data_IF_305374736930
#
_entry.id   IF_305374736930
#
_cell.length_a   1.000
_cell.length_b   1.000
_cell.length_c   1.000
_cell.angle_alpha   90.00
_cell.angle_beta   90.00
_cell.angle_gamma   90.00
#
_symmetry.space_group_name_H-M   'P 1'
#
loop_
_entity.id
_entity.type
_entity.pdbx_description
1 polymer ?
#
# COMPACT_ATOMS: atom_id res chain seq x y z
N UNK A 1 13.50 -50.51 -58.04
CA UNK A 1 12.96 -51.60 -57.71
C UNK A 1 14.02 -52.70 -57.28
N UNK A 2 14.77 -52.82 -56.14
CA UNK A 2 13.79 -53.42 -54.77
C UNK A 2 15.20 -52.57 -53.56
N UNK A 3 14.06 -51.72 -53.04
CA UNK A 3 14.88 -51.38 -51.53
C UNK A 3 14.11 -52.09 -50.58
N UNK A 4 13.85 -53.14 -50.48
CA UNK A 4 12.92 -53.97 -49.77
C UNK A 4 13.60 -54.60 -49.28
N UNK A 5 14.84 -55.55 -49.59
CA UNK A 5 15.82 -56.34 -49.04
C UNK A 5 16.15 -55.62 -47.28
N UNK A 6 16.92 -54.69 -47.74
CA UNK A 6 17.38 -53.73 -46.09
C UNK A 6 16.42 -53.32 -45.03
N UNK A 7 15.34 -53.43 -45.50
CA UNK A 7 14.40 -52.88 -44.78
C UNK A 7 14.30 -54.15 -44.03
N UNK A 8 13.62 -54.93 -44.50
CA UNK A 8 13.18 -56.73 -44.01
C UNK A 8 14.50 -56.68 -42.78
N UNK A 9 15.52 -57.29 -43.43
CA UNK A 9 16.95 -57.26 -42.57
C UNK A 9 16.90 -56.22 -41.29
N UNK A 10 16.85 -55.53 -41.53
CA UNK A 10 16.98 -54.67 -40.19
C UNK A 10 16.07 -54.54 -39.49
N UNK A 11 14.25 -54.90 -39.88
CA UNK A 11 13.52 -55.67 -38.57
C UNK A 11 13.53 -56.41 -38.48
N UNK A 12 13.86 -57.60 -38.98
CA UNK A 12 14.65 -59.04 -38.43
C UNK A 12 15.95 -58.79 -38.00
N UNK A 13 16.52 -57.97 -37.80
CA UNK A 13 17.68 -57.64 -36.53
C UNK A 13 16.55 -57.10 -35.44
N UNK A 14 15.88 -56.53 -35.66
CA UNK A 14 15.47 -55.30 -33.82
C UNK A 14 14.42 -56.49 -33.48
N UNK A 15 13.89 -57.16 -34.46
CA UNK A 15 13.11 -58.56 -34.12
C UNK A 15 13.61 -59.66 -32.85
N UNK A 16 14.96 -59.59 -33.37
CA UNK A 16 15.89 -61.01 -32.23
C UNK A 16 16.08 -59.91 -31.05
N UNK A 17 16.18 -58.56 -30.85
CA UNK A 17 17.07 -57.57 -29.76
C UNK A 17 15.77 -57.61 -28.27
N UNK A 18 14.69 -58.36 -28.63
CA UNK A 18 13.81 -58.51 -28.17
C UNK A 18 14.15 -60.08 -27.77
N UNK A 19 15.10 -60.42 -27.52
CA UNK A 19 15.00 -61.92 -26.74
C UNK A 19 15.12 -61.55 -25.02
N UNK A 20 13.86 -61.76 -24.71
CA UNK A 20 13.33 -62.05 -23.71
C UNK A 20 14.67 -61.69 -22.01
N UNK A 21 14.81 -61.15 -21.68
CA UNK A 21 15.35 -60.98 -20.53
C UNK A 21 14.48 -62.43 -19.22
N UNK A 22 15.15 -63.31 -19.44
CA UNK A 22 14.12 -64.36 -18.56
C UNK A 22 14.73 -63.90 -17.42
N UNK A 23 13.74 -63.36 -16.68
CA UNK A 23 14.02 -62.87 -15.26
C UNK A 23 14.12 -63.92 -14.70
N UNK A 24 15.07 -64.30 -14.14
CA UNK A 24 15.10 -65.75 -12.78
C UNK A 24 14.40 -65.59 -11.77
N UNK A 25 13.60 -66.53 -11.49
CA UNK A 25 12.59 -66.63 -10.28
C UNK A 25 13.70 -65.77 -8.99
N UNK A 26 13.07 -64.54 -8.38
CA UNK A 26 13.92 -64.39 -7.25
C UNK A 26 13.12 -64.79 -5.91
N UNK A 27 13.34 -65.55 -5.03
CA UNK A 27 12.79 -65.54 -3.99
C UNK A 27 13.43 -64.77 -2.84
N UNK A 28 12.91 -64.63 -1.88
CA UNK A 28 13.30 -64.42 -0.46
C UNK A 28 13.71 -65.07 0.56
N UNK A 29 15.00 -64.44 0.94
CA UNK A 29 15.55 -65.17 2.13
C UNK A 29 15.42 -64.56 4.25
N UNK A 30 14.85 -65.25 4.54
CA UNK A 30 14.19 -64.15 5.70
C UNK A 30 15.40 -64.63 6.97
N UNK A 31 16.09 -65.70 6.57
CA UNK A 31 16.83 -66.29 8.08
C UNK A 31 18.42 -65.33 7.90
N UNK A 32 18.74 -64.86 6.87
CA UNK A 32 20.24 -64.04 7.03
C UNK A 32 20.27 -63.46 8.29
N UNK A 33 21.76 -63.02 8.82
CA UNK A 33 21.89 -62.04 9.60
C UNK A 33 21.51 -60.58 9.86
N UNK A 34 21.56 -60.15 8.86
CA UNK A 34 20.94 -58.98 8.70
C UNK A 34 19.85 -58.79 8.20
N UNK A 35 18.96 -58.92 8.80
CA UNK A 35 17.45 -58.77 8.36
C UNK A 35 16.90 -57.48 9.51
N UNK A 36 16.94 -56.05 9.00
CA UNK A 36 16.09 -55.16 9.36
C UNK A 36 14.76 -55.95 10.28
N UNK A 37 14.36 -55.54 11.19
CA UNK A 37 13.55 -56.23 12.02
C UNK A 37 12.47 -54.84 12.43
N UNK A 38 11.44 -54.61 11.95
CA UNK A 38 10.41 -53.31 12.73
C UNK A 38 8.93 -54.45 12.98
N UNK A 39 9.23 -53.59 14.31
CA UNK A 39 8.22 -53.83 15.25
C UNK A 39 6.66 -52.73 15.56
N UNK A 40 5.85 -53.27 15.18
CA UNK A 40 4.41 -52.89 15.04
C UNK A 40 3.40 -53.17 16.68
N UNK A 41 2.52 -52.47 17.09
CA UNK A 41 1.91 -52.95 17.70
C UNK A 41 0.58 -53.20 17.81
N UNK A 42 -0.02 -54.09 17.72
CA UNK A 42 -1.63 -54.62 17.07
C UNK A 42 -2.47 -54.23 17.96
N UNK A 43 -2.29 -53.27 19.20
CA UNK A 43 -3.52 -53.00 20.26
C UNK A 43 -4.06 -51.92 19.66
N UNK A 44 -3.70 -50.83 19.15
CA UNK A 44 -4.33 -49.59 19.08
C UNK A 44 -3.29 -48.77 17.83
N UNK A 45 -4.07 -47.91 16.87
CA UNK A 45 -3.67 -47.16 16.22
C UNK A 45 -3.84 -45.88 16.87
N UNK A 46 -2.60 -44.97 16.84
CA UNK A 46 -2.80 -43.42 17.38
C UNK A 46 -3.52 -42.69 16.79
N UNK A 47 -4.01 -41.37 17.44
CA UNK A 47 -5.13 -40.92 16.89
C UNK A 47 -4.35 -39.93 16.39
N UNK A 48 -4.91 -38.94 14.98
CA UNK A 48 -4.60 -38.14 14.01
C UNK A 48 -4.98 -36.45 14.86
N UNK A 49 -3.12 -36.15 16.11
CA UNK A 49 -3.37 -35.12 16.84
C UNK A 49 -2.55 -33.46 15.52
N UNK A 50 -3.09 -32.67 14.66
CA UNK A 50 -2.48 -32.31 14.57
C UNK A 50 -2.93 -31.00 14.71
N UNK A 51 -1.24 -30.20 15.63
CA UNK A 51 -1.54 -29.07 16.26
C UNK A 51 -2.45 -27.51 15.58
N UNK A 52 -2.93 -27.14 16.12
CA UNK A 52 -3.82 -26.06 15.92
C UNK A 52 -3.35 -24.55 16.04
N UNK A 53 -3.02 -23.66 14.98
CA UNK A 53 -2.32 -22.51 14.48
C UNK A 53 -3.21 -21.79 15.35
N UNK A 54 -3.25 -21.44 16.79
CA UNK A 54 -3.77 -20.74 17.40
C UNK A 54 -3.37 -19.07 17.19
N UNK A 55 -4.15 -18.36 15.96
CA UNK A 55 -3.83 -16.69 15.93
C UNK A 55 -4.25 -15.96 17.27
N UNK A 56 -3.11 -15.63 17.94
CA UNK A 56 -3.84 -14.39 18.78
C UNK A 56 -4.60 -13.65 18.13
N UNK A 57 -5.85 -13.01 18.51
CA UNK A 57 -6.00 -11.84 17.74
C UNK A 57 -6.97 -11.02 19.30
N UNK A 58 -6.64 -9.86 19.10
CA UNK A 58 -7.41 -8.90 20.02
C UNK A 58 -8.00 -7.67 19.88
N UNK A 59 -8.91 -6.79 20.31
CA UNK A 59 -9.73 -6.14 19.78
C UNK A 59 -9.10 -4.92 20.36
N UNK A 60 -8.63 -3.70 19.10
CA UNK A 60 -8.36 -2.47 20.00
C UNK A 60 -8.64 -1.15 18.89
N UNK A 61 -8.63 -0.23 19.88
CA UNK A 61 -9.27 0.82 19.45
C UNK A 61 -8.50 1.61 18.60
N UNK A 62 -8.41 2.37 17.53
CA UNK A 62 -7.40 2.77 17.10
C UNK A 62 -7.64 3.79 16.23
N UNK A 63 -6.80 4.73 15.81
CA UNK A 63 -7.64 6.26 14.43
C UNK A 63 -6.42 5.58 13.52
N UNK A 64 -6.86 5.35 12.22
CA UNK A 64 -5.88 5.49 11.32
C UNK A 64 -5.73 6.95 10.66
N UNK A 65 -4.54 6.84 10.18
CA UNK A 65 -3.81 7.79 10.14
C UNK A 65 -2.88 8.16 8.58
N UNK A 66 -3.23 9.22 7.80
CA UNK A 66 -3.15 9.49 7.04
C UNK A 66 -1.82 10.58 6.60
N UNK A 67 -0.22 10.45 6.19
CA UNK A 67 0.59 11.36 6.33
C UNK A 67 0.24 12.53 4.77
N UNK A 68 0.24 13.79 4.85
CA UNK A 68 -0.16 14.44 4.09
C UNK A 68 0.47 15.20 3.56
N UNK A 69 1.11 15.15 2.08
CA UNK A 69 1.96 16.04 1.43
C UNK A 69 1.36 17.49 1.57
N UNK A 70 -0.10 17.52 1.24
CA UNK A 70 -0.51 19.05 0.72
C UNK A 70 -1.37 19.51 2.03
N UNK A 71 -1.78 20.72 2.11
CA UNK A 71 -2.53 21.50 2.69
C UNK A 71 -3.31 22.33 2.30
N UNK A 72 -4.50 23.47 2.61
CA UNK A 72 -4.50 24.69 2.12
C UNK A 72 -4.71 25.64 2.84
N UNK A 73 -3.96 26.95 2.22
CA UNK A 73 -4.02 28.31 2.92
C UNK A 73 -5.21 28.51 2.60
N UNK A 74 -5.67 29.91 3.13
CA UNK A 74 -6.58 31.42 2.74
C UNK A 74 -5.37 32.36 2.87
N UNK A 75 -5.93 32.68 1.00
CA UNK A 75 -5.20 33.37 0.61
C UNK A 75 -6.10 34.82 0.04
N UNK A 76 -5.39 35.66 0.16
CA UNK A 76 -5.99 37.03 -0.22
C UNK A 76 -4.58 37.80 -1.12
N UNK A 77 -5.38 38.61 -2.08
CA UNK A 77 -4.79 39.07 -3.29
C UNK A 77 -5.40 40.54 -3.48
N UNK A 78 -4.71 41.48 -3.76
CA UNK A 78 -4.89 43.10 -4.28
C UNK A 78 -4.27 43.20 -5.29
N UNK A 79 -4.66 43.53 -6.48
CA UNK A 79 -3.67 44.14 -7.57
C UNK A 79 -4.52 45.57 -7.62
N UNK A 80 -3.65 46.39 -7.84
CA UNK A 80 -3.82 48.34 -8.17
C UNK A 80 -3.28 48.43 -9.07
N UNK A 81 -3.60 49.04 -10.26
CA UNK A 81 -3.08 49.28 -11.10
C UNK A 81 -3.54 50.58 -11.65
N UNK A 82 -2.73 51.35 -11.69
CA UNK A 82 -2.69 52.79 -12.08
C UNK A 82 -2.31 53.08 -13.18
N UNK A 83 -2.58 53.36 -14.05
CA UNK A 83 -3.38 54.40 -15.36
C UNK A 83 -3.16 56.04 -15.06
N UNK A 84 -1.54 57.20 -15.63
CA UNK A 84 -1.94 58.15 -15.37
C UNK A 84 -1.17 58.92 -16.25
N UNK A 85 -1.50 59.89 -16.48
CA UNK A 85 -1.32 60.94 -17.71
C UNK A 85 -0.94 62.59 -16.89
N UNK A 86 0.08 62.87 -17.03
CA UNK A 86 0.66 64.17 -16.03
C UNK A 86 0.51 65.13 -17.35
N UNK A 87 -0.06 66.44 -17.21
CA UNK A 87 -0.16 67.31 -18.37
C UNK A 87 0.45 68.90 -17.72
N UNK A 88 1.18 69.48 -18.00
CA UNK A 88 1.83 70.61 -17.76
C UNK A 88 0.47 72.34 -17.42
N UNK A 89 0.00 72.45 -16.74
CA UNK A 89 -0.52 73.69 -17.21
C UNK A 89 0.70 75.00 -17.47
N UNK A 90 0.35 75.26 -18.73
CA UNK A 90 0.93 76.55 -19.72
C UNK A 90 0.54 77.93 -18.68
N UNK A 91 0.93 78.98 -19.23
CA UNK A 91 0.45 80.68 -17.88
C UNK A 91 -0.92 80.96 -18.90
N UNK A 92 -1.19 80.72 -20.14
CA UNK A 92 -2.45 80.88 -20.62
C UNK A 92 -3.22 79.32 -20.64
N UNK A 93 -3.28 79.08 -19.60
CA UNK A 93 -4.09 77.61 -19.54
C UNK A 93 -4.37 76.16 -20.72
N UNK A 94 -3.58 76.76 -21.12
CA UNK A 94 -2.87 75.58 -22.25
C UNK A 94 -2.29 74.49 -21.68
N UNK A 95 -2.55 72.96 -21.81
CA UNK A 95 -1.70 71.82 -21.29
C UNK A 95 -1.14 71.22 -22.31
N UNK A 96 0.04 71.23 -21.80
CA UNK A 96 1.24 70.51 -22.86
C UNK A 96 1.21 69.10 -22.26
N UNK A 97 2.17 68.10 -23.29
CA UNK A 97 2.17 66.91 -22.99
C UNK A 97 3.97 66.87 -22.25
N UNK A 98 4.05 66.33 -21.27
CA UNK A 98 5.45 66.41 -20.20
C UNK A 98 6.17 65.26 -20.97
N UNK A 99 7.90 64.98 -20.78
CA UNK A 99 8.91 64.28 -20.25
C UNK A 99 8.46 63.05 -19.29
N UNK A 100 7.61 61.41 -19.60
CA UNK A 100 7.31 60.56 -18.57
C UNK A 100 5.90 60.99 -18.04
N UNK A 101 4.89 61.55 -18.88
CA UNK A 101 3.69 62.16 -18.43
C UNK A 101 2.73 60.65 -18.44
N UNK A 102 2.58 60.58 -19.50
CA UNK A 102 2.14 58.64 -19.20
C UNK A 102 2.36 57.29 -19.15
N UNK A 103 2.07 57.35 -17.67
CA UNK A 103 2.98 56.17 -17.32
C UNK A 103 2.00 54.69 -16.70
N UNK A 104 1.60 53.81 -16.94
CA UNK A 104 0.78 52.53 -15.82
C UNK A 104 1.97 51.75 -15.73
N UNK A 105 1.60 51.64 -14.53
CA UNK A 105 2.38 51.03 -13.44
C UNK A 105 1.35 50.32 -12.25
N UNK A 106 2.07 48.58 -11.75
CA UNK A 106 1.14 48.78 -10.62
C UNK A 106 1.44 48.95 -8.96
N UNK A 107 0.70 49.76 -8.15
CA UNK A 107 0.82 50.31 -7.25
C UNK A 107 1.26 49.06 -5.83
N UNK A 108 2.38 49.14 -4.91
CA UNK A 108 2.47 47.76 -4.17
C UNK A 108 1.26 48.24 -2.72
N UNK A 109 1.09 47.15 -2.54
CA UNK A 109 -0.07 47.34 -1.53
C UNK A 109 0.15 46.23 -0.25
N UNK A 110 0.08 47.12 1.19
CA UNK A 110 0.46 46.93 2.27
C UNK A 110 -0.37 45.70 2.84
N UNK A 111 -0.70 44.48 3.14
CA UNK A 111 -1.09 43.64 4.28
C UNK A 111 -2.64 44.34 4.82
N UNK A 112 -2.27 44.71 5.57
CA UNK A 112 -3.27 45.83 6.49
C UNK A 112 -4.24 46.64 4.87
N UNK A 113 -3.65 47.06 4.25
CA UNK A 113 -4.41 47.87 3.53
C UNK A 113 -5.33 47.43 2.20
N UNK A 114 -4.37 45.83 1.77
CA UNK A 114 -5.26 44.94 1.31
C UNK A 114 -6.80 43.86 2.04
N UNK A 115 -6.17 44.10 3.39
CA UNK A 115 -6.89 43.45 4.27
C UNK A 115 -8.10 44.34 4.62
N UNK A 116 -7.89 45.55 4.73
CA UNK A 116 -9.22 46.64 4.41
C UNK A 116 -9.87 46.40 3.36
N UNK A 117 -9.02 46.28 1.90
CA UNK A 117 -10.30 46.27 1.04
C UNK A 117 -11.08 45.29 0.96
N UNK A 118 -10.67 44.25 1.29
CA UNK A 118 -11.79 42.64 1.61
C UNK A 118 -12.77 43.14 2.14
N UNK A 119 -12.14 43.18 3.87
CA UNK A 119 -13.34 43.05 4.73
C UNK A 119 -13.92 44.56 5.03
N UNK A 120 -13.66 45.70 4.86
CA UNK A 120 -14.26 47.06 4.81
C UNK A 120 -14.82 47.41 3.35
N UNK A 121 -14.14 47.49 2.21
CA UNK A 121 -14.37 47.52 1.19
C UNK A 121 -13.96 48.85 0.97
N UNK A 122 -13.04 49.70 1.57
CA UNK A 122 -12.53 50.81 1.20
C UNK A 122 -11.23 51.10 1.08
N UNK A 123 -10.59 51.64 0.08
CA UNK A 123 -9.27 52.12 -0.32
C UNK A 123 -8.81 53.31 -0.30
N UNK A 124 -7.46 53.90 0.66
CA UNK A 124 -6.73 54.93 0.23
C UNK A 124 -5.81 55.09 -1.11
N UNK A 125 -6.05 55.45 -2.17
CA UNK A 125 -4.54 55.38 -3.40
C UNK A 125 -4.04 56.63 -3.94
N UNK A 126 -3.13 57.13 -3.58
CA UNK A 126 -2.69 58.75 -4.14
C UNK A 126 -3.92 59.33 -3.61
N UNK A 127 -4.34 59.47 -2.40
CA UNK A 127 -4.85 60.09 -2.22
C UNK A 127 -6.69 60.31 -2.25
N UNK A 128 -6.61 59.72 -3.37
CA UNK A 128 -8.12 59.16 -3.54
C UNK A 128 -8.96 58.02 -2.49
N UNK A 129 -10.26 58.74 -2.13
CA UNK A 129 -11.03 57.65 -0.96
C UNK A 129 -11.90 56.84 -2.01
N UNK A 130 -11.79 55.31 -2.08
CA UNK A 130 -12.80 54.74 -2.86
C UNK A 130 -13.26 53.69 -2.05
N UNK A 131 -14.32 53.37 -2.02
CA UNK A 131 -15.59 52.73 -1.07
C UNK A 131 -16.03 51.56 -2.19
N UNK A 132 -16.76 50.85 -2.10
CA UNK A 132 -17.73 49.94 -2.63
C UNK A 132 -16.89 48.85 -3.23
N UNK A 133 -15.73 48.54 -2.49
CA UNK A 133 -14.49 47.35 -3.08
C UNK A 133 -15.37 45.81 -2.50
N UNK A 134 -15.40 45.17 -3.29
CA UNK A 134 -15.98 43.61 -2.99
C UNK A 134 -15.13 42.10 -3.34
N UNK A 135 -14.34 41.37 -2.73
CA UNK A 135 -13.42 40.74 -3.00
C UNK A 135 -14.44 39.61 -4.36
N UNK A 136 -13.22 39.02 -4.51
CA UNK A 136 -13.61 38.18 -6.14
C UNK A 136 -13.93 39.65 -7.16
N UNK A 137 -14.23 40.81 -7.21
CA UNK A 137 -14.13 41.97 -8.00
C UNK A 137 -13.07 42.83 -8.90
N UNK A 138 -13.26 43.10 -9.82
CA UNK A 138 -12.64 44.10 -10.82
C UNK A 138 -13.24 45.37 -10.41
N UNK A 139 -12.99 47.04 -10.25
CA UNK A 139 -13.76 47.62 -9.76
C UNK A 139 -12.53 48.84 -10.24
N UNK A 140 -12.85 49.80 -11.23
CA UNK A 140 -11.99 50.70 -11.87
C UNK A 140 -12.52 51.83 -11.65
N UNK A 141 -11.77 53.13 -11.45
CA UNK A 141 -12.38 54.56 -10.81
C UNK A 141 -11.61 55.49 -11.30
N UNK A 142 -12.15 56.75 -12.45
CA UNK A 142 -11.22 58.03 -12.94
C UNK A 142 -10.84 58.40 -11.40
N UNK A 143 -9.85 59.20 -11.58
CA UNK A 143 -9.79 60.56 -10.26
C UNK A 143 -8.60 61.31 -10.93
N UNK A 144 -8.94 62.38 -10.04
CA UNK A 144 -7.61 63.40 -10.42
C UNK A 144 -6.88 63.71 -9.38
N UNK A 145 -5.29 63.07 -9.27
CA UNK A 145 -4.37 62.91 -8.22
C UNK A 145 -4.29 64.30 -7.67
N UNK A 146 -3.88 65.12 -8.72
CA UNK A 146 -3.65 67.01 -8.25
C UNK A 146 -3.77 67.70 -9.24
N UNK A 147 -3.89 68.96 -9.39
CA UNK A 147 -4.41 70.06 -10.09
C UNK A 147 -6.12 69.67 -10.22
N UNK A 148 -6.60 70.40 -11.22
CA UNK A 148 -7.70 70.36 -11.83
C UNK A 148 -7.70 71.29 -13.02
N UNK A 149 -8.80 71.01 -14.21
CA UNK A 149 -9.11 71.69 -15.06
C UNK A 149 -10.79 72.07 -14.44
N UNK A 150 -11.31 73.57 -14.37
CA UNK A 150 -12.31 73.93 -14.42
C UNK A 150 -13.58 74.13 -15.38
N UNK A 151 -14.48 74.24 -15.44
CA UNK A 151 -15.34 74.13 -16.23
C UNK A 151 -15.39 75.75 -17.70
N UNK A 152 -14.52 76.53 -17.55
CA UNK A 152 -14.30 77.22 -18.14
C UNK A 152 -13.02 76.55 -19.06
N UNK A 153 -12.40 75.70 -18.33
CA UNK A 153 -10.49 74.93 -19.42
C UNK A 153 -9.50 76.21 -18.37
N UNK A 154 -9.63 76.50 -17.42
CA UNK A 154 -8.73 77.69 -16.68
C UNK A 154 -8.08 75.53 -16.03
N UNK A 155 -6.65 76.05 -16.14
CA UNK A 155 -5.53 74.69 -16.02
C UNK A 155 -5.29 75.32 -14.62
N UNK A 156 -5.06 75.05 -13.42
CA UNK A 156 -4.79 75.22 -11.93
C UNK A 156 -3.71 73.92 -11.42
N UNK A 157 -2.51 73.91 -11.91
CA UNK A 157 -1.59 72.92 -11.64
C UNK A 157 -1.27 73.09 -10.12
N UNK A 158 -0.94 71.75 -9.82
CA UNK A 158 -0.31 71.10 -8.43
C UNK A 158 0.86 70.70 -8.89
N UNK A 159 1.97 70.27 -7.64
CA UNK A 159 2.91 69.40 -7.43
C UNK A 159 2.56 68.14 -7.38
N UNK A 160 3.33 66.91 -7.99
CA UNK A 160 3.07 65.74 -8.20
C UNK A 160 4.47 65.07 -7.94
N UNK A 161 4.63 63.89 -7.78
CA UNK A 161 5.84 63.28 -7.67
C UNK A 161 5.49 61.68 -7.35
N UNK A 162 6.12 60.25 -7.71
CA UNK A 162 5.77 59.36 -8.34
C UNK A 162 7.70 58.53 -8.86
N UNK A 163 7.28 57.27 -8.41
CA UNK A 163 8.67 56.33 -9.01
C UNK A 163 9.45 57.43 -10.38
N UNK A 164 8.90 57.45 -11.33
CA UNK A 164 9.17 57.60 -12.57
C UNK A 164 9.63 59.36 -12.43
N UNK A 165 9.45 60.40 -11.30
CA UNK A 165 9.70 61.75 -11.66
C UNK A 165 9.16 62.60 -10.71
N UNK A 166 9.04 64.07 -10.74
CA UNK A 166 8.66 64.99 -10.00
C UNK A 166 8.52 66.19 -10.80
N UNK A 167 6.71 66.72 -10.72
CA UNK A 167 6.42 67.54 -11.97
C UNK A 167 6.35 68.87 -10.80
N UNK A 168 5.85 69.88 -11.36
CA UNK A 168 4.89 70.81 -11.00
C UNK A 168 4.82 71.95 -11.47
N UNK A 169 3.44 72.17 -11.38
CA UNK A 169 2.48 73.10 -11.91
C UNK A 169 2.05 71.78 -12.93
N UNK A 170 1.34 71.02 -12.54
CA UNK A 170 0.82 69.91 -13.66
C UNK A 170 -0.65 69.33 -12.85
N UNK A 171 -1.59 68.99 -13.87
CA UNK A 171 -2.63 68.07 -13.69
C UNK A 171 -2.38 66.90 -14.05
N UNK A 172 -2.70 66.35 -13.03
CA UNK A 172 -2.73 64.33 -12.93
C UNK A 172 -4.19 63.85 -13.32
N UNK A 173 -4.22 63.29 -14.00
CA UNK A 173 -5.14 62.48 -13.95
C UNK A 173 -5.08 61.06 -14.41
N UNK A 174 -6.07 59.93 -13.87
CA UNK A 174 -5.27 58.86 -14.26
C UNK A 174 -6.83 58.24 -13.69
N UNK A 175 -7.10 56.43 -13.98
CA UNK A 175 -7.47 55.41 -13.63
C UNK A 175 -6.75 54.61 -12.82
N UNK A 176 -7.79 54.17 -11.70
CA UNK A 176 -7.22 53.72 -10.62
C UNK A 176 -8.28 52.08 -10.76
N UNK A 177 -7.44 51.17 -11.08
CA UNK A 177 -8.17 49.61 -11.55
C UNK A 177 -7.77 48.66 -10.17
N UNK A 178 -8.54 48.41 -9.77
CA UNK A 178 -8.29 47.73 -8.28
C UNK A 178 -9.25 46.20 -8.64
N UNK A 179 -8.60 45.11 -8.74
CA UNK A 179 -8.70 43.62 -8.57
C UNK A 179 -8.55 43.01 -7.11
N UNK A 180 -9.63 42.56 -6.55
CA UNK A 180 -9.33 41.51 -5.20
C UNK A 180 -9.61 40.14 -5.47
N UNK A 181 -8.95 39.25 -5.09
CA UNK A 181 -9.43 37.57 -5.23
C UNK A 181 -8.71 36.92 -4.13
N UNK A 182 -10.22 36.28 -3.42
CA UNK A 182 -10.07 35.52 -1.95
C UNK A 182 -10.75 34.11 -2.29
N UNK A 183 -9.39 32.98 -2.07
CA UNK A 183 -9.59 31.90 -2.59
C UNK A 183 -8.45 31.27 -1.39
N UNK A 184 -8.31 29.47 -1.97
CA UNK A 184 -7.77 28.90 -0.90
C UNK A 184 -6.96 28.06 -1.77
N UNK A 185 -5.67 28.16 -1.43
CA UNK A 185 -4.43 27.33 -2.03
C UNK A 185 -3.90 26.48 -1.99
N UNK A 186 -2.87 25.56 -2.77
CA UNK A 186 -2.41 24.00 -2.12
C UNK A 186 -1.24 24.87 -1.46
N UNK A 187 -1.16 23.87 -0.60
CA UNK A 187 0.43 24.57 0.05
C UNK A 187 1.31 22.86 0.26
N UNK A 188 2.41 22.43 -0.46
CA UNK A 188 3.05 21.30 -0.41
C UNK A 188 4.07 21.70 1.21
N UNK A 189 3.55 21.06 1.91
CA UNK A 189 4.11 21.21 3.37
C UNK A 189 5.57 20.57 3.51
N UNK A 190 6.03 19.80 2.67
CA UNK A 190 7.52 19.01 2.84
C UNK A 190 8.23 19.96 2.18
N UNK A 191 8.15 20.79 1.38
CA UNK A 191 8.40 21.46 0.34
C UNK A 191 8.78 23.43 0.83
N UNK A 192 7.76 23.53 1.91
CA UNK A 192 7.25 24.99 2.30
C UNK A 192 7.27 25.70 1.39
N UNK A 193 6.40 25.46 0.33
CA UNK A 193 5.89 26.11 -1.05
C UNK A 193 4.31 26.46 -0.84
N UNK A 194 3.69 27.60 -1.40
CA UNK A 194 1.92 27.72 -1.54
C UNK A 194 2.52 27.78 -3.31
N UNK A 195 1.28 27.22 -3.60
CA UNK A 195 1.49 26.97 -5.20
C UNK A 195 -0.10 27.94 -5.48
N UNK A 196 -0.01 28.84 -6.46
CA UNK A 196 -1.46 30.19 -6.33
C UNK A 196 -1.97 29.90 -7.57
N UNK A 197 -2.93 30.10 -8.13
CA UNK A 197 -3.96 30.14 -9.22
C UNK A 197 -3.21 30.05 -10.25
N UNK A 198 -2.21 30.95 -10.41
CA UNK A 198 -1.58 31.85 -11.70
C UNK A 198 -0.55 30.45 -12.02
N UNK A 199 -0.11 29.61 -11.21
CA UNK A 199 1.41 28.40 -11.27
C UNK A 199 2.01 28.76 -10.93
N UNK A 200 2.30 30.25 -10.11
CA UNK A 200 3.03 30.90 -9.42
C UNK A 200 3.70 29.85 -7.94
N UNK A 201 4.81 29.76 -7.56
CA UNK A 201 5.36 28.70 -6.52
C UNK A 201 5.89 29.72 -5.11
N UNK A 202 5.27 29.98 -3.86
CA UNK A 202 5.78 31.40 -3.19
C UNK A 202 6.35 30.21 -1.95
N UNK A 203 7.30 30.84 -1.18
CA UNK A 203 7.76 30.67 0.20
C UNK A 203 6.59 30.34 1.32
N UNK A 204 6.07 29.58 1.64
CA UNK A 204 5.28 29.01 2.63
C UNK A 204 5.57 30.41 4.00
N UNK A 205 7.26 30.39 4.64
CA UNK A 205 6.98 30.74 5.52
C UNK A 205 7.11 32.41 5.90
N UNK A 206 7.22 33.09 3.88
CA UNK A 206 7.34 34.31 4.13
C UNK A 206 6.11 35.15 4.34
N UNK A 207 4.69 34.27 3.93
CA UNK A 207 3.18 35.06 4.30
C UNK A 207 2.77 35.77 2.83
N UNK A 208 3.54 36.51 2.30
CA UNK A 208 3.62 37.55 1.24
C UNK A 208 4.07 36.84 0.26
N UNK A 209 3.37 36.97 -1.34
CA UNK A 209 4.31 36.85 -2.54
C UNK A 209 3.41 38.10 -3.85
N UNK A 210 4.65 38.37 -4.56
CA UNK A 210 4.12 38.96 -5.82
C UNK A 210 3.42 38.20 -6.42
N UNK A 211 2.20 38.10 -6.83
CA UNK A 211 1.48 37.14 -8.57
C UNK A 211 1.47 38.09 -9.59
N UNK A 212 1.71 37.56 -10.49
CA UNK A 212 1.62 38.52 -11.77
C UNK A 212 0.69 38.97 -12.16
N UNK A 213 -0.55 37.75 -12.19
CA UNK A 213 -1.79 37.70 -12.20
C UNK A 213 -2.75 38.71 -10.86
N UNK A 214 -2.59 38.12 -9.69
CA UNK A 214 -3.53 38.57 -8.76
C UNK A 214 -2.47 39.78 -8.22
N UNK A 215 -1.33 39.92 -8.39
CA UNK A 215 -0.73 41.24 -7.67
C UNK A 215 0.08 40.58 -6.07
N UNK A 216 -0.46 42.14 -5.20
CA UNK A 216 -0.04 41.48 -4.12
C UNK A 216 -0.39 40.25 -3.09
N UNK A 217 -0.26 39.38 -2.60
CA UNK A 217 -0.87 37.91 -2.36
C UNK A 217 -0.28 37.92 -0.96
N UNK A 218 -1.58 37.59 -0.17
CA UNK A 218 -0.84 37.34 1.46
C UNK A 218 -1.71 36.04 2.16
N UNK A 219 -0.94 35.47 2.57
CA UNK A 219 -1.87 34.23 3.48
C UNK A 219 -1.73 34.43 5.00
N UNK A 220 -1.60 34.02 6.09
CA UNK A 220 -1.52 33.46 6.90
C UNK A 220 -0.77 32.12 7.73
N UNK A 221 0.11 32.82 8.28
CA UNK A 221 1.42 31.40 8.87
C UNK A 221 0.16 30.20 9.19
N UNK A 222 0.63 28.83 8.65
CA UNK A 222 0.19 27.44 9.64
C UNK A 222 0.65 27.47 10.89
N UNK A 223 -0.71 27.75 11.72
CA UNK A 223 -0.44 27.08 13.47
C UNK A 223 0.57 26.50 13.32
N UNK A 224 1.97 27.02 13.97
CA UNK A 224 2.69 26.00 14.89
C UNK A 224 2.32 25.25 15.48
N UNK A 225 1.85 24.51 15.42
CA UNK A 225 1.89 23.02 16.41
C UNK A 225 3.30 22.81 16.33
N UNK A 226 3.40 22.34 17.74
CA UNK A 226 4.79 21.80 18.43
C UNK A 226 5.32 20.27 18.19
N UNK A 227 3.98 19.36 17.77
CA UNK A 227 3.90 18.51 17.80
C UNK A 227 3.45 17.75 16.01
N UNK A 228 3.16 19.06 15.39
CA UNK A 228 2.90 18.70 13.94
C UNK A 228 1.72 18.13 12.83
N UNK A 229 0.60 17.89 14.69
CA UNK A 229 -0.38 16.86 13.99
C UNK A 229 -0.89 17.29 12.54
N UNK A 230 -0.90 18.14 12.39
CA UNK A 230 -1.82 19.01 10.94
C UNK A 230 -1.29 18.24 10.01
N UNK A 231 0.16 17.56 9.61
CA UNK A 231 0.43 16.73 8.72
C UNK A 231 -0.30 15.56 8.89
N UNK A 232 -1.03 14.99 9.79
CA UNK A 232 -1.98 13.65 10.02
C UNK A 232 -3.26 14.03 9.37
N UNK A 233 -3.89 13.63 8.94
CA UNK A 233 -5.10 13.31 8.48
C UNK A 233 -5.66 11.96 9.32
N UNK A 234 -6.49 11.98 10.15
CA UNK A 234 -7.81 10.94 10.40
C UNK A 234 -8.27 10.26 9.15
N UNK A 235 -8.56 9.41 8.28
CA UNK A 235 -8.91 8.31 7.97
C UNK A 235 -10.02 7.67 8.30
N UNK A 236 -9.99 6.86 9.60
CA UNK A 236 -10.83 5.95 10.48
C UNK A 236 -10.73 5.76 11.73
N UNK A 237 -11.37 6.07 12.85
CA UNK A 237 -11.64 6.02 13.68
C UNK A 237 -12.98 4.62 14.30
N UNK A 238 -11.93 3.93 15.07
CA UNK A 238 -12.99 2.79 15.36
C UNK A 238 -12.59 1.64 16.14
N UNK A 239 -13.20 0.19 16.67
CA UNK A 239 -12.13 -0.91 16.87
C UNK A 239 -11.70 -1.63 15.50
N UNK A 240 -10.56 -2.39 15.84
CA UNK A 240 -9.32 -3.11 15.19
C UNK A 240 -9.22 -4.79 15.46
N UNK A 241 -9.07 -5.52 14.76
CA UNK A 241 -8.54 -6.81 15.32
C UNK A 241 -7.27 -6.19 15.04
N UNK A 242 -6.55 -6.69 16.29
CA UNK A 242 -4.97 -6.87 16.44
C UNK A 242 -4.56 -7.94 16.06
N UNK A 243 -3.95 -8.68 15.25
CA UNK A 243 -3.47 -10.24 14.67
C UNK A 243 -2.26 -10.47 15.07
N UNK A 244 -1.87 -11.31 16.33
CA UNK A 244 -0.05 -11.61 16.34
C UNK A 244 0.05 -12.89 15.60
N UNK A 245 0.84 -13.04 14.71
CA UNK A 245 1.49 -13.94 13.77
C UNK A 245 2.45 -14.52 14.49
N UNK A 246 2.53 -15.21 15.61
CA UNK A 246 3.88 -16.34 15.76
C UNK A 246 4.26 -17.50 15.43
N UNK A 247 3.96 -17.28 14.06
CA UNK A 247 4.33 -19.00 13.82
C UNK A 247 5.62 -19.51 12.95
N UNK A 248 6.16 -17.76 13.21
CA UNK A 248 7.46 -18.43 12.59
C UNK A 248 8.24 -17.48 13.36
N UNK A 249 9.80 -17.56 13.13
CA UNK A 249 10.52 -16.69 13.57
C UNK A 249 10.43 -14.82 14.01
N UNK A 250 10.26 -14.43 12.81
CA UNK A 250 9.56 -13.20 13.48
C UNK A 250 7.86 -13.25 13.56
N UNK A 251 7.57 -12.77 14.73
CA UNK A 251 6.29 -12.29 15.34
C UNK A 251 5.84 -10.93 14.60
N UNK A 252 4.89 -11.30 13.28
CA UNK A 252 4.50 -10.21 12.31
C UNK A 252 2.82 -9.33 12.87
N UNK A 253 2.92 -8.54 13.99
CA UNK A 253 1.46 -7.81 14.10
C UNK A 253 0.60 -7.22 13.15
N UNK A 254 -0.26 -7.42 12.98
CA UNK A 254 -1.29 -7.12 11.90
C UNK A 254 -2.19 -6.36 12.32
N UNK A 255 -2.60 -5.10 11.67
CA UNK A 255 -4.15 -4.96 11.83
C UNK A 255 -4.94 -5.05 10.82
N UNK A 256 -6.09 -5.68 11.58
CA UNK A 256 -7.18 -5.93 10.55
C UNK A 256 -8.62 -4.88 10.90
N UNK A 257 -8.79 -4.06 9.80
CA UNK A 257 -10.63 -3.58 10.07
C UNK A 257 -10.97 -4.09 8.75
N UNK A 258 -12.31 -4.52 9.13
CA UNK A 258 -13.46 -4.50 8.45
C UNK A 258 -14.74 -3.25 8.23
N UNK A 259 -14.91 -2.49 7.91
CA UNK A 259 -16.10 -1.60 8.08
C UNK A 259 -16.82 -1.80 6.56
N UNK A 260 -18.23 -0.91 6.46
CA UNK A 260 -19.33 -1.61 5.54
C UNK A 260 -18.92 -1.62 3.89
N UNK A 261 -17.58 -0.43 3.81
CA UNK A 261 -17.36 -0.64 2.21
C UNK A 261 -15.89 -0.56 2.03
N UNK A 262 -15.10 -0.70 3.52
CA UNK A 262 -13.88 -0.41 3.10
C UNK A 262 -13.08 -1.70 4.10
N UNK A 263 -12.05 -2.62 3.55
CA UNK A 263 -11.28 -3.25 4.12
C UNK A 263 -10.03 -2.88 4.84
N UNK A 264 -9.14 -2.67 4.97
CA UNK A 264 -7.58 -2.61 5.44
C UNK A 264 -6.58 -3.32 6.48
N UNK A 265 -6.12 -4.53 6.19
CA UNK A 265 -5.33 -4.86 6.85
C UNK A 265 -3.44 -4.32 6.46
N UNK A 266 -2.80 -4.16 7.62
CA UNK A 266 -1.76 -3.24 7.64
C UNK A 266 -1.12 -4.29 8.86
N UNK A 267 0.31 -4.50 8.25
CA UNK A 267 1.37 -5.11 8.91
C UNK A 267 2.18 -4.35 9.62
N UNK A 268 2.40 -4.04 11.12
CA UNK A 268 3.18 -3.38 11.65
C UNK A 268 4.87 -3.57 11.24
N UNK A 269 5.59 -2.11 11.06
CA UNK A 269 6.94 -2.16 10.25
C UNK A 269 8.01 -1.44 11.77
N UNK A 270 6.91 -1.05 12.65
CA UNK A 270 7.97 -0.41 13.69
C UNK A 270 6.80 0.93 14.31
N UNK A 271 7.43 1.61 15.48
CA UNK A 271 7.30 2.75 15.93
C UNK A 271 8.22 4.07 15.80
N UNK A 272 6.91 5.04 15.35
CA UNK A 272 7.43 6.46 15.97
C UNK A 272 7.25 6.96 16.70
N UNK A 273 7.97 8.04 17.67
CA UNK A 273 7.20 8.88 18.91
C UNK A 273 7.19 9.89 19.11
N UNK A 274 6.33 10.79 18.54
CA UNK A 274 5.92 12.37 18.19
C UNK A 274 5.11 12.73 19.55
N UNK A 275 5.52 13.98 20.07
CA UNK A 275 4.57 14.53 21.58
C UNK A 275 4.46 13.66 22.28
N UNK A 276 5.24 12.66 22.86
CA UNK A 276 4.99 11.63 23.54
C UNK A 276 4.11 10.54 23.62
N UNK A 277 3.10 10.54 22.02
CA UNK A 277 2.91 9.70 21.62
C UNK A 277 2.83 8.34 20.64
N UNK A 278 3.01 7.40 20.97
CA UNK A 278 3.35 6.56 20.06
C UNK A 278 2.58 6.57 18.79
N UNK A 279 3.12 6.24 17.69
CA UNK A 279 2.65 6.55 16.38
C UNK A 279 3.12 4.68 15.94
N UNK A 280 2.43 3.84 15.01
CA UNK A 280 2.63 2.22 14.86
C UNK A 280 2.39 2.96 13.39
N UNK A 281 4.02 2.87 12.71
CA UNK A 281 4.17 3.06 11.40
C UNK A 281 4.19 1.37 10.80
N UNK A 282 2.93 1.28 9.59
CA UNK A 282 2.86 -0.05 8.91
C UNK A 282 3.71 -0.03 7.71
N UNK A 283 3.75 -1.49 6.85
CA UNK A 283 4.32 -1.23 5.76
C UNK A 283 4.18 -0.24 4.49
N UNK A 284 2.85 0.52 4.64
CA UNK A 284 2.39 1.48 3.56
C UNK A 284 3.38 2.77 4.59
N UNK A 285 3.62 3.49 3.77
CA UNK A 285 5.11 4.74 4.14
C UNK A 285 4.16 6.04 4.36
N UNK A 286 2.42 6.21 4.32
CA UNK A 286 1.90 7.07 4.30
C UNK A 286 0.79 6.61 5.72
N UNK A 287 0.49 5.57 5.85
CA UNK A 287 -0.80 4.83 6.98
C UNK A 287 0.07 4.45 7.88
N UNK A 288 -0.69 5.35 8.83
CA UNK A 288 0.15 5.26 10.40
C UNK A 288 -1.01 4.71 11.18
N UNK A 289 -0.92 4.03 12.44
CA UNK A 289 -1.89 3.62 13.31
C UNK A 289 -1.83 3.96 14.52
N UNK A 290 -2.52 5.23 15.22
CA UNK A 290 -2.54 5.35 16.75
C UNK A 290 -3.44 4.93 17.72
N UNK A 291 -2.77 4.11 18.27
CA UNK A 291 -3.53 3.32 19.32
C UNK A 291 -4.47 3.91 20.32
N UNK A 292 -5.73 3.96 20.86
CA UNK A 292 -6.36 4.89 21.84
C UNK A 292 -7.10 4.41 22.03
N UNK A 293 -7.80 5.35 23.14
CA UNK A 293 -9.41 4.94 24.00
C UNK A 293 -10.71 5.76 22.84
N UNK A 294 -12.01 5.21 23.18
CA UNK A 294 -13.02 5.78 22.36
C UNK A 294 -13.21 6.93 23.57
N UNK A 295 -13.21 8.31 22.81
CA UNK A 295 -13.71 9.45 23.27
C UNK A 295 -11.54 10.68 23.38
N UNK A 296 -11.22 9.75 23.30
CA UNK A 296 -9.70 10.15 23.44
C UNK A 296 -8.73 10.20 22.03
N UNK A 297 -9.17 10.43 21.00
CA UNK A 297 -8.81 10.85 19.85
C UNK A 297 -8.38 11.90 19.61
N UNK A 298 -6.53 12.02 18.96
CA UNK A 298 -6.16 13.10 19.18
C UNK A 298 -6.47 14.02 17.81
N UNK A 299 -6.51 13.12 16.42
CA UNK A 299 -6.69 14.14 15.27
C UNK A 299 -7.50 13.79 14.64
N UNK A 300 -8.06 14.28 13.98
CA UNK A 300 -9.39 14.82 13.56
C UNK A 300 -9.36 14.99 12.12
N UNK A 301 -10.83 14.50 11.70
CA UNK A 301 -11.06 14.00 10.18
C UNK A 301 -10.48 15.61 9.45
N UNK A 302 -9.71 15.39 8.30
CA UNK A 302 -9.48 16.99 6.99
C UNK A 302 -10.84 18.09 7.04
N UNK A 303 -11.02 18.81 6.47
CA UNK A 303 -11.89 19.90 6.60
C UNK A 303 -12.21 19.61 5.07
N UNK A 304 -11.24 19.70 4.36
CA UNK A 304 -11.41 19.30 2.59
C UNK A 304 -11.00 17.75 2.39
N UNK A 305 -11.14 16.57 1.95
CA UNK A 305 -10.77 15.49 1.50
C UNK A 305 -10.24 15.53 -0.06
N UNK A 306 -9.02 16.53 -0.61
CA UNK A 306 -8.41 16.48 -1.59
C UNK A 306 -6.99 15.50 -1.82
N UNK A 307 -7.04 14.96 -0.73
CA UNK A 307 -5.72 14.00 -0.58
C UNK A 307 -5.79 12.42 0.01
N UNK A 308 -6.92 11.48 -0.29
CA UNK A 308 -6.90 10.51 0.03
C UNK A 308 -6.49 9.77 -1.13
N UNK A 309 -5.61 9.39 -0.62
CA UNK A 309 -4.78 8.00 -1.78
C UNK A 309 -5.39 6.85 -2.13
N UNK A 310 -5.92 7.17 -3.19
CA UNK A 310 -6.70 5.92 -3.55
C UNK A 310 -5.94 4.54 -3.71
N UNK A 311 -4.28 4.80 -3.95
CA UNK A 311 -3.57 3.89 -4.11
C UNK A 311 -3.50 3.08 -2.49
N UNK A 312 -3.88 4.39 -1.57
CA UNK A 312 -3.12 3.46 -0.15
C UNK A 312 -4.46 2.49 -0.07
N UNK A 313 -5.74 3.00 -0.27
CA UNK A 313 -7.26 2.34 -0.34
C UNK A 313 -6.72 1.00 -1.38
N UNK A 314 -6.62 0.66 -2.45
CA UNK A 314 -6.32 -0.30 -2.96
C UNK A 314 -5.46 -1.61 -2.34
N UNK A 315 -3.86 -1.18 -2.45
CA UNK A 315 -3.21 -1.62 -1.62
C UNK A 315 -3.45 -2.71 -0.17
N UNK A 316 -4.43 -2.23 0.36
CA UNK A 316 -5.25 -2.46 1.51
C UNK A 316 -6.02 -3.57 1.49
N UNK A 317 -6.70 -3.43 0.12
CA UNK A 317 -7.65 -4.50 -0.20
C UNK A 317 -6.39 -5.45 -0.72
N UNK A 318 -5.62 -5.85 -1.51
CA UNK A 318 -4.95 -6.63 -1.78
C UNK A 318 -4.33 -7.77 -0.22
N UNK A 319 -3.55 -6.74 0.30
CA UNK A 319 -2.87 -7.08 1.98
C UNK A 319 -4.39 -7.99 2.44
N UNK A 320 -5.24 -7.12 2.67
CA UNK A 320 -6.62 -8.38 3.06
C UNK A 320 -7.02 -9.37 2.31
N UNK A 321 -7.04 -9.38 0.61
CA UNK A 321 -7.17 -10.32 -0.04
C UNK A 321 -6.11 -11.42 0.29
N UNK A 322 -4.95 -11.05 0.13
CA UNK A 322 -4.14 -12.06 0.18
C UNK A 322 -3.67 -12.71 1.60
N UNK A 323 -4.59 -12.39 2.91
CA UNK A 323 -4.32 -12.62 4.02
C UNK A 323 -5.60 -13.88 4.36
N UNK A 324 -6.68 -13.05 3.78
CA UNK A 324 -7.20 -14.06 3.93
C UNK A 324 -7.68 -15.66 2.98
N UNK A 325 -6.78 -15.54 1.82
CA UNK A 325 -6.39 -16.35 1.19
C UNK A 325 -5.70 -17.19 2.16
N UNK A 326 -4.53 -17.10 2.48
CA UNK A 326 -3.74 -17.70 3.51
C UNK A 326 -4.11 -17.87 4.82
N UNK A 327 -5.40 -17.57 5.43
CA UNK A 327 -6.30 -18.17 6.18
C UNK A 327 -6.98 -19.34 6.24
N UNK A 328 -7.39 -19.14 4.54
CA UNK A 328 -8.14 -20.06 4.06
C UNK A 328 -7.38 -21.26 3.42
N UNK A 329 -6.25 -21.02 3.03
CA UNK A 329 -5.58 -21.88 2.72
C UNK A 329 -4.86 -23.27 3.72
N UNK A 330 -4.58 -22.33 5.14
CA UNK A 330 -4.04 -23.15 6.13
C UNK A 330 -5.52 -23.64 6.59
N UNK A 331 -6.57 -23.04 6.65
CA UNK A 331 -7.19 -24.08 7.02
C UNK A 331 -8.01 -25.70 6.08
N UNK A 332 -7.58 -25.24 5.21
CA UNK A 332 -7.71 -26.60 3.63
C UNK A 332 -6.48 -27.04 3.84
N UNK A 333 -5.27 -26.98 4.06
CA UNK A 333 -4.06 -27.73 4.45
C UNK A 333 -4.15 -28.85 5.47
N UNK A 334 -4.87 -27.93 6.77
CA UNK A 334 -4.98 -29.14 7.91
C UNK A 334 -6.35 -30.07 7.75
N UNK A 335 -7.15 -29.35 7.11
CA UNK A 335 -8.38 -30.34 6.35
C UNK A 335 -8.10 -31.86 5.47
N UNK A 336 -6.61 -31.52 4.94
CA UNK A 336 -6.21 -32.10 3.72
C UNK A 336 -5.22 -33.13 4.55
N UNK A 337 -4.61 -32.55 5.69
CA UNK A 337 -3.46 -33.31 6.29
C UNK A 337 -4.98 -34.44 7.40
N UNK A 338 -5.96 -34.04 8.39
CA UNK A 338 -6.57 -34.55 9.13
C UNK A 338 -7.16 -36.12 8.04
N UNK A 339 -7.81 -35.76 6.70
CA UNK A 339 -8.03 -36.28 6.15
C UNK A 339 -7.17 -37.75 5.59
N UNK A 340 -5.98 -37.10 5.45
CA UNK A 340 -5.20 -38.05 4.69
C UNK A 340 -4.86 -38.92 5.68
N UNK A 341 -4.55 -38.55 6.98
CA UNK A 341 -4.64 -39.23 8.31
C UNK A 341 -5.16 -40.13 8.88
N UNK A 342 -6.81 -39.70 8.40
CA UNK A 342 -7.87 -40.64 8.70
C UNK A 342 -8.18 -42.01 7.83
N UNK A 343 -7.66 -41.45 6.46
CA UNK A 343 -7.55 -42.64 5.51
C UNK A 343 -6.45 -43.46 5.84
N UNK A 344 -5.06 -43.17 6.13
CA UNK A 344 -3.96 -44.35 6.80
C UNK A 344 -4.32 -44.98 7.82
N UNK A 345 -5.14 -44.19 8.59
CA UNK A 345 -5.86 -45.21 10.28
C UNK A 345 -6.84 -45.85 9.62
N UNK A 346 -7.42 -45.46 9.02
CA UNK A 346 -8.64 -46.50 8.20
C UNK A 346 -8.12 -47.59 7.33
N UNK A 347 -7.16 -47.49 6.68
CA UNK A 347 -6.11 -48.20 5.84
C UNK A 347 -5.65 -49.33 6.89
N UNK A 348 -4.73 -48.71 7.88
CA UNK A 348 -4.12 -49.60 9.00
C UNK A 348 -5.17 -50.57 10.11
N UNK A 349 -6.40 -49.67 9.94
CA UNK A 349 -7.30 -50.70 10.92
C UNK A 349 -7.44 -51.45 10.01
N UNK A 350 -8.51 -51.49 8.39
CA UNK A 350 -8.39 -52.98 7.37
C UNK A 350 -7.34 -53.81 7.98
N UNK A 351 -5.82 -53.16 7.53
CA UNK A 351 -4.18 -53.84 7.41
C UNK A 351 -4.32 -55.13 8.75
N UNK A 352 -4.80 -54.16 10.17
CA UNK A 352 -4.76 -55.58 11.39
C UNK A 352 -5.74 -56.74 11.34
N UNK A 353 -6.81 -55.79 10.90
CA UNK A 353 -7.66 -57.14 10.66
C UNK A 353 -7.39 -58.61 10.11
N UNK A 354 -6.44 -58.35 9.09
CA UNK A 354 -5.77 -59.50 8.51
C UNK A 354 -4.35 -59.91 9.09
N UNK A 355 -3.43 -58.95 10.13
CA UNK A 355 -2.80 -59.24 10.28
C UNK A 355 -2.97 -60.72 11.32
N UNK A 356 -3.61 -61.14 11.99
CA UNK A 356 -3.56 -62.53 12.46
C UNK A 356 -3.92 -63.45 11.70
N UNK A 357 -4.65 -63.17 10.70
CA UNK A 357 -5.14 -64.45 9.88
C UNK A 357 -3.84 -64.40 8.96
N UNK A 358 -2.97 -64.16 8.19
CA UNK A 358 -2.24 -64.38 7.64
C UNK A 358 -0.99 -63.12 7.32
N UNK A 359 -0.40 -63.46 8.30
CA UNK A 359 0.72 -62.17 8.85
C UNK A 359 1.84 -61.91 7.88
N UNK A 360 2.39 -62.96 6.61
CA UNK A 360 3.09 -62.71 5.30
C UNK A 360 2.00 -61.08 4.20
N UNK A 361 0.96 -61.65 4.12
CA UNK A 361 0.16 -61.16 3.39
C UNK A 361 -0.39 -59.02 3.95
N UNK A 362 -0.69 -59.69 5.18
CA UNK A 362 -0.73 -58.25 6.33
C UNK A 362 1.16 -57.21 5.93
N UNK A 363 2.35 -58.29 5.57
CA UNK A 363 3.49 -57.42 5.88
C UNK A 363 3.86 -57.17 4.07
N UNK A 364 3.05 -58.17 3.21
CA UNK A 364 2.68 -57.32 1.63
C UNK A 364 1.99 -56.04 1.71
N UNK A 365 1.02 -56.24 2.15
CA UNK A 365 0.42 -54.76 2.02
C UNK A 365 0.49 -53.76 2.96
N UNK A 366 1.13 -53.64 4.18
CA UNK A 366 1.75 -52.65 4.92
C UNK A 366 3.30 -51.90 3.82
N UNK A 367 3.81 -53.15 3.60
CA UNK A 367 5.48 -52.46 3.15
C UNK A 367 4.91 -51.76 1.55
N UNK A 368 3.93 -52.40 1.03
CA UNK A 368 3.55 -52.37 -0.56
C UNK A 368 4.85 -52.89 -1.34
N UNK A 369 4.83 -54.17 -1.14
CA UNK A 369 5.47 -55.21 -1.98
C UNK A 369 6.36 -55.89 -1.15
N UNK A 370 6.83 -57.16 -1.83
CA UNK A 370 7.37 -58.62 -1.41
C UNK A 370 8.60 -58.28 -0.77
N UNK A 371 9.33 -59.23 -0.45
CA UNK A 371 10.34 -59.18 0.37
C UNK A 371 10.31 -58.87 2.20
N UNK A 372 9.09 -59.05 2.79
CA UNK A 372 8.52 -59.14 3.99
C UNK A 372 8.15 -60.12 4.46
N UNK A 373 8.55 -60.51 5.40
CA UNK A 373 7.96 -61.80 6.37
C UNK A 373 7.38 -60.82 7.60
N UNK A 374 6.48 -61.81 8.57
CA UNK A 374 5.74 -61.13 9.50
C UNK A 374 5.89 -62.04 10.20
N UNK A 375 6.33 -61.91 11.56
CA UNK A 375 5.96 -62.66 12.62
C UNK A 375 4.89 -62.03 13.84
N UNK A 376 4.18 -63.32 14.40
CA UNK A 376 3.20 -62.49 15.16
C UNK A 376 3.97 -62.98 16.59
N UNK A 377 4.42 -62.51 17.66
CA UNK A 377 4.38 -62.46 19.01
C UNK A 377 3.49 -61.58 19.74
N UNK A 378 2.32 -62.48 20.61
CA UNK A 378 1.79 -61.93 21.30
C UNK A 378 0.61 -60.52 20.36
N UNK A 379 0.86 -59.16 21.26
CA UNK A 379 0.07 -58.22 20.85
C UNK A 379 0.96 -57.51 19.95
N UNK A 380 2.24 -58.02 19.56
CA UNK A 380 3.03 -57.50 18.72
C UNK A 380 3.34 -58.17 17.58
N UNK A 381 3.67 -57.85 16.22
CA UNK A 381 4.24 -58.53 14.98
C UNK A 381 5.82 -57.47 14.22
N UNK A 382 6.42 -58.43 14.17
CA UNK A 382 7.79 -57.76 13.78
C UNK A 382 7.62 -57.98 12.37
N UNK A 383 8.35 -57.14 11.60
CA UNK A 383 7.83 -57.01 10.34
C UNK A 383 9.94 -57.47 9.86
N UNK A 384 10.18 -58.57 9.47
CA UNK A 384 11.70 -59.05 9.06
C UNK A 384 11.74 -58.67 7.24
N UNK A 385 12.61 -57.44 7.35
CA UNK A 385 13.27 -57.58 5.83
C UNK A 385 14.09 -58.27 5.08
N UNK A 386 13.07 -59.14 4.24
CA UNK A 386 14.37 -60.62 3.45
C UNK A 386 14.97 -59.77 2.41
N UNK A 387 16.36 -60.59 2.28
CA UNK A 387 17.27 -60.83 1.63
C UNK A 387 16.72 -61.56 -0.19
N UNK A 388 16.72 -60.60 -0.83
CA UNK A 388 16.46 -61.30 -2.25
C UNK A 388 17.37 -61.67 -3.01
N UNK A 389 17.15 -63.52 -3.26
CA UNK A 389 17.86 -64.16 -4.05
C UNK A 389 17.10 -64.78 -4.82
N UNK A 390 18.59 -65.39 -6.16
CA UNK A 390 18.07 -65.76 -7.03
C UNK A 390 17.74 -67.47 -7.39
N UNK A 391 16.46 -67.94 -7.09
CA UNK A 391 16.14 -69.06 -7.30
C UNK A 391 15.51 -70.30 -8.26
N UNK A 392 16.38 -71.43 -8.68
CA UNK A 392 15.77 -72.66 -9.37
C UNK A 392 14.51 -73.53 -8.56
N UNK A 393 14.00 -73.99 -10.13
CA UNK A 393 12.85 -74.65 -9.98
C UNK A 393 13.21 -76.14 -9.64
N UNK A 394 12.71 -77.00 -9.25
CA UNK A 394 13.23 -78.06 -8.38
C UNK A 394 12.45 -78.78 -9.13
N UNK A 395 12.87 -80.02 -10.41
CA UNK A 395 11.93 -80.50 -11.05
C UNK A 395 11.95 -81.95 -9.68
N UNK A 396 10.72 -82.11 -9.49
CA UNK A 396 10.22 -83.61 -8.70
C UNK A 396 9.31 -84.26 -9.50
N UNK A 397 9.36 -85.75 -9.10
CA UNK A 397 8.37 -87.09 -9.62
C UNK A 397 7.06 -86.61 -9.00
N UNK A 398 6.52 -86.11 -7.57
CA UNK A 398 5.59 -85.96 -6.70
C UNK A 398 5.10 -84.38 -6.49
N UNK A 399 3.63 -84.33 -6.65
CA UNK A 399 2.87 -83.48 -6.82
C UNK A 399 3.26 -82.58 -5.03
N UNK A 400 3.53 -81.71 -4.94
CA UNK A 400 3.13 -80.62 -4.13
C UNK A 400 2.37 -79.51 -3.94
N UNK A 401 1.65 -79.28 -2.97
CA UNK A 401 0.68 -78.50 -2.86
C UNK A 401 1.11 -76.52 -3.20
N UNK A 402 2.56 -76.47 -3.25
CA UNK A 402 3.65 -75.45 -3.48
C UNK A 402 4.40 -75.80 -4.72
N UNK A 403 5.35 -74.95 -5.26
CA UNK A 403 6.16 -75.06 -6.18
C UNK A 403 7.20 -75.26 -5.25
N UNK A 404 8.46 -76.22 -5.76
CA UNK A 404 9.53 -76.70 -5.14
C UNK A 404 10.93 -75.99 -6.18
N UNK A 405 11.70 -75.49 -4.85
CA UNK A 405 12.66 -74.59 -5.23
C UNK A 405 13.90 -74.64 -4.87
N UNK A 406 14.80 -75.15 -5.41
CA UNK A 406 16.91 -74.39 -4.90
C UNK A 406 17.40 -73.60 -5.03
N UNK A 407 17.21 -72.95 -3.49
CA UNK A 407 18.17 -71.69 -3.67
C UNK A 407 19.97 -72.48 -3.04
N UNK A 408 20.99 -71.68 -3.22
CA UNK A 408 22.35 -72.11 -2.94
C UNK A 408 22.27 -72.20 -0.88
N UNK A 409 21.45 -72.01 -0.19
CA UNK A 409 21.61 -71.80 1.15
C UNK A 409 20.00 -72.15 1.75
N UNK A 410 20.25 -73.01 2.80
CA UNK A 410 18.88 -73.21 3.90
C UNK A 410 17.83 -72.35 4.24
N UNK A 411 16.40 -73.13 3.62
CA UNK A 411 15.41 -72.30 4.19
C UNK A 411 15.01 -70.96 3.75
N UNK A 412 13.72 -71.52 2.53
CA UNK A 412 13.35 -70.27 1.77
C UNK A 412 11.53 -70.06 2.37
N UNK A 413 10.98 -69.49 2.55
CA UNK A 413 9.59 -69.15 2.84
C UNK A 413 8.98 -68.35 1.72
#
# INVERSE_FOLDING_TARGET
>A
MEPISKSVFTFILLLTTWIYNTHGITGYDCGAPTTNITTLSLLNIEECDIPQVTVNSSRQFVQLLQLNDFQTVHVIQCKVEINRLIRKCGMLSHTIDVHNGKFAYIEEVTRETCLRMHVIGTAQIVGVFITGLKSNETTSRLATFTGYVDSTGTCNGGGYSDHYGSWTDVVVIGTIKITLQDYDAVVRINTNRVQLKSGITCELSDTTCVDIEGGNTFWEALPQDSCKFSRYSLLFEGFTDKIIDSITERSQTIYSLTAEETSFALAVRGEEVICRHTLIRTEHPKLIIFSTEPGLGLFKAPRRVNNLDSFAYMNSKFVHVEKYISAQINQLYRNILIQQCRLEQQMLQNALAIAMQSPDIFAYHLMKGPGYMALLAGEVIHIVKCVPVEVKIRQTSECYSQLQSLATINRIS
#
